data_IF_143398318594
#
_entry.id   IF_143398318594
#
_cell.length_a   1.000
_cell.length_b   1.000
_cell.length_c   1.000
_cell.angle_alpha   90.00
_cell.angle_beta   90.00
_cell.angle_gamma   90.00
#
_symmetry.space_group_name_H-M   'P 1'
#
loop_
_entity.id
_entity.type
_entity.pdbx_description
1 polymer ?
#
# COMPACT_ATOMS: atom_id res chain seq x y z
N UNK A 1 -7.83 -2.37 15.16
CA UNK A 1 -8.76 -2.94 14.42
C UNK A 1 -8.79 -2.54 12.92
N UNK A 2 -8.54 -2.88 12.13
CA UNK A 2 -7.91 -2.64 10.52
C UNK A 2 -9.47 -2.43 9.76
N UNK A 3 -9.26 -0.99 9.43
CA UNK A 3 -11.02 -0.50 9.04
C UNK A 3 -10.51 -0.81 7.39
N UNK A 4 -11.51 -1.48 7.41
CA UNK A 4 -11.38 -2.50 5.85
C UNK A 4 -11.93 -1.74 4.59
N UNK A 5 -11.87 -1.21 3.30
CA UNK A 5 -12.10 -0.47 2.17
C UNK A 5 -13.35 -1.21 1.44
N UNK A 6 -14.13 -2.09 1.89
CA UNK A 6 -15.19 -2.91 1.15
C UNK A 6 -15.59 -1.98 -0.33
N UNK A 7 -15.19 -1.20 -1.05
CA UNK A 7 -15.35 -1.14 -2.05
C UNK A 7 -14.37 -0.73 -3.32
N UNK A 8 -13.29 -1.21 -2.49
CA UNK A 8 -12.21 -1.83 -3.36
C UNK A 8 -12.23 -3.18 -3.11
N UNK A 9 -12.21 -3.91 -2.22
CA UNK A 9 -12.14 -4.96 -2.52
C UNK A 9 -13.22 -5.48 -3.57
N UNK A 10 -14.43 -5.11 -3.64
CA UNK A 10 -15.69 -5.25 -4.77
C UNK A 10 -14.69 -4.94 -6.24
N UNK A 11 -14.02 -3.84 -6.18
CA UNK A 11 -13.94 -3.41 -7.42
C UNK A 11 -12.29 -4.55 -7.87
N UNK A 12 -11.52 -4.69 -6.97
CA UNK A 12 -10.69 -5.89 -7.09
C UNK A 12 -12.00 -7.00 -7.48
N UNK A 13 -12.31 -7.59 -7.40
CA UNK A 13 -12.65 -8.81 -7.38
C UNK A 13 -14.03 -8.71 -8.64
N UNK A 14 -13.92 -7.54 -8.92
CA UNK A 14 -14.70 -7.11 -10.73
C UNK A 14 -13.90 -7.55 -11.84
N UNK A 15 -12.93 -7.19 -10.98
CA UNK A 15 -11.37 -6.77 -12.53
C UNK A 15 -10.85 -8.27 -12.65
N UNK A 16 -10.82 -9.25 -11.35
CA UNK A 16 -10.55 -10.02 -11.48
C UNK A 16 -11.55 -11.68 -12.51
N UNK A 17 -13.16 -11.21 -12.13
CA UNK A 17 -13.82 -11.81 -12.74
C UNK A 17 -13.77 -11.24 -14.45
N UNK A 18 -13.51 -9.91 -14.79
CA UNK A 18 -13.44 -9.91 -15.83
C UNK A 18 -12.26 -10.59 -16.66
N UNK A 19 -10.97 -10.02 -16.29
CA UNK A 19 -9.79 -10.83 -16.44
C UNK A 19 -10.15 -12.51 -16.83
N UNK A 20 -10.71 -12.75 -15.78
CA UNK A 20 -10.79 -14.59 -15.82
C UNK A 20 -11.98 -14.80 -17.03
N UNK A 21 -12.92 -14.32 -17.33
CA UNK A 21 -13.98 -14.46 -18.75
C UNK A 21 -13.32 -14.41 -19.59
N UNK A 22 -12.16 -12.89 -20.03
CA UNK A 22 -11.79 -12.16 -21.19
C UNK A 22 -10.42 -13.55 -21.36
N UNK A 23 -9.85 -14.05 -20.35
CA UNK A 23 -9.24 -15.12 -21.11
C UNK A 23 -9.56 -16.57 -21.34
N UNK A 24 -10.99 -16.77 -20.85
CA UNK A 24 -11.90 -18.05 -21.35
C UNK A 24 -11.99 -17.82 -22.80
N UNK A 25 -12.53 -16.24 -23.57
CA UNK A 25 -12.52 -16.39 -24.87
C UNK A 25 -11.32 -16.54 -25.22
N UNK A 26 -10.17 -15.81 -24.46
CA UNK A 26 -8.97 -16.35 -25.42
C UNK A 26 -8.48 -17.72 -25.85
N UNK A 27 -8.63 -18.83 -24.78
CA UNK A 27 -8.99 -20.25 -24.58
C UNK A 27 -9.26 -20.49 -25.52
N UNK A 28 -10.67 -20.24 -26.05
CA UNK A 28 -11.75 -21.17 -26.65
C UNK A 28 -11.15 -20.25 -28.66
N UNK A 29 -10.72 -19.53 -28.52
CA UNK A 29 -10.46 -18.99 -29.86
C UNK A 29 -9.34 -19.50 -30.17
N UNK A 30 -7.91 -19.85 -29.45
CA UNK A 30 -6.77 -20.64 -29.40
C UNK A 30 -7.05 -22.29 -29.51
N UNK A 31 -8.28 -22.83 -29.08
CA UNK A 31 -8.29 -24.07 -29.39
C UNK A 31 -8.75 -23.94 -30.44
N UNK A 32 -10.14 -23.34 -31.40
CA UNK A 32 -10.77 -23.25 -32.88
C UNK A 32 -9.66 -23.04 -33.25
N UNK A 33 -8.45 -22.24 -33.20
CA UNK A 33 -7.49 -22.12 -34.44
C UNK A 33 -6.61 -23.28 -34.47
N UNK A 34 -6.14 -23.90 -33.20
CA UNK A 34 -5.29 -25.18 -33.39
C UNK A 34 -6.04 -26.41 -34.04
N UNK A 35 -7.19 -26.68 -33.73
CA UNK A 35 -8.13 -27.42 -34.47
C UNK A 35 -8.16 -27.09 -36.07
N UNK A 36 -7.93 -25.93 -36.46
CA UNK A 36 -8.11 -25.61 -38.03
C UNK A 36 -7.08 -26.15 -38.23
N UNK A 37 -5.79 -25.36 -37.57
CA UNK A 37 -4.37 -25.80 -38.28
C UNK A 37 -4.20 -27.11 -37.80
N UNK A 38 -4.67 -28.06 -37.15
CA UNK A 38 -4.49 -29.92 -37.30
C UNK A 38 -5.11 -30.49 -38.54
N UNK A 39 -6.26 -30.25 -38.81
CA UNK A 39 -7.03 -30.46 -39.87
C UNK A 39 -6.52 -30.05 -41.11
N UNK A 40 -5.81 -28.80 -41.51
CA UNK A 40 -5.00 -28.83 -42.23
C UNK A 40 -3.44 -29.55 -42.40
N UNK A 41 -2.94 -29.69 -41.57
CA UNK A 41 -2.13 -30.44 -41.61
C UNK A 41 -2.32 -32.13 -42.41
N UNK A 42 -3.31 -32.16 -41.68
CA UNK A 42 -3.37 -34.00 -41.88
C UNK A 42 -4.01 -33.68 -43.46
N UNK A 43 -5.17 -32.95 -44.43
CA UNK A 43 -4.87 -32.77 -45.81
C UNK A 43 -3.73 -32.47 -45.84
N UNK A 44 -2.80 -31.73 -46.27
CA UNK A 44 -1.31 -31.83 -46.60
C UNK A 44 -0.81 -33.04 -46.08
N UNK A 45 -0.48 -34.05 -45.49
CA UNK A 45 -0.11 -35.20 -45.10
C UNK A 45 -0.52 -36.08 -46.03
N UNK A 46 -2.31 -36.16 -46.07
CA UNK A 46 -2.85 -37.13 -46.89
C UNK A 46 -2.49 -37.14 -48.91
N UNK A 47 -2.64 -35.32 -48.66
CA UNK A 47 -1.75 -35.60 -50.17
C UNK A 47 -0.43 -35.97 -50.53
N UNK A 48 0.56 -36.00 -49.48
CA UNK A 48 1.72 -36.30 -49.73
C UNK A 48 1.75 -37.58 -49.73
N UNK A 49 1.12 -38.33 -48.99
CA UNK A 49 1.44 -39.73 -48.78
C UNK A 49 0.62 -40.46 -49.89
N UNK A 50 -0.70 -39.97 -50.53
CA UNK A 50 -1.60 -40.29 -51.81
C UNK A 50 -0.49 -40.16 -52.96
N UNK A 51 0.33 -39.54 -53.35
CA UNK A 51 1.39 -39.38 -54.07
C UNK A 51 2.57 -40.47 -54.10
N UNK A 52 2.80 -40.76 -52.66
CA UNK A 52 3.72 -41.92 -52.50
C UNK A 52 3.00 -43.02 -52.60
N UNK A 53 1.81 -43.14 -52.14
CA UNK A 53 1.31 -44.49 -52.42
C UNK A 53 1.10 -45.17 -53.63
N UNK A 54 0.59 -44.59 -54.61
CA UNK A 54 -0.06 -44.52 -55.70
C UNK A 54 -1.50 -44.30 -55.41
N UNK A 55 -2.10 -44.18 -54.19
CA UNK A 55 -4.06 -44.15 -53.80
C UNK A 55 -4.58 -43.32 -54.25
N UNK A 56 -6.08 -43.95 -54.95
CA UNK A 56 -6.92 -42.47 -54.79
C UNK A 56 -7.66 -42.10 -53.79
N UNK A 57 -7.99 -41.12 -52.71
CA UNK A 57 -8.10 -40.35 -52.09
C UNK A 57 -8.92 -39.17 -51.56
N UNK A 58 -9.37 -39.15 -52.64
CA UNK A 58 -10.22 -37.97 -53.19
C UNK A 58 -11.27 -38.09 -52.20
N UNK A 59 -12.31 -39.09 -51.98
CA UNK A 59 -13.10 -39.06 -50.77
C UNK A 59 -13.14 -38.23 -49.50
N UNK A 60 -11.82 -39.05 -49.15
CA UNK A 60 -10.96 -38.31 -47.91
C UNK A 60 -10.78 -37.15 -47.73
N UNK A 61 -9.83 -36.35 -49.10
CA UNK A 61 -9.52 -35.15 -49.12
C UNK A 61 -11.28 -34.30 -48.97
N UNK A 62 -12.14 -34.55 -49.79
CA UNK A 62 -13.42 -34.02 -50.08
C UNK A 62 -14.13 -33.76 -48.30
N UNK A 63 -13.53 -34.96 -47.31
CA UNK A 63 -14.08 -34.89 -46.19
C UNK A 63 -13.40 -33.95 -45.18
N UNK A 64 -12.50 -34.04 -45.34
CA UNK A 64 -11.66 -33.23 -44.81
C UNK A 64 -11.17 -32.11 -45.28
N UNK A 65 -11.36 -31.30 -46.04
CA UNK A 65 -12.31 -29.81 -47.09
C UNK A 65 -13.18 -29.59 -46.33
N UNK A 66 -14.31 -30.42 -46.04
CA UNK A 66 -15.35 -29.81 -45.43
C UNK A 66 -15.18 -29.51 -44.42
N UNK A 67 -14.24 -30.54 -43.16
CA UNK A 67 -13.59 -30.48 -41.83
C UNK A 67 -13.38 -29.13 -41.66
N UNK A 68 -12.15 -28.61 -42.33
CA UNK A 68 -11.36 -27.54 -42.52
C UNK A 68 -12.11 -26.25 -42.58
N UNK A 69 -13.19 -26.35 -43.32
CA UNK A 69 -13.96 -25.02 -43.61
C UNK A 69 -15.23 -24.72 -42.28
N UNK A 70 -15.38 -26.52 -41.47
CA UNK A 70 -16.30 -26.16 -40.44
C UNK A 70 -15.75 -25.49 -39.31
N UNK A 71 -14.34 -25.92 -38.95
CA UNK A 71 -12.90 -25.68 -38.10
C UNK A 71 -13.02 -23.89 -38.60
N UNK A 72 -12.99 -23.68 -39.27
CA UNK A 72 -12.44 -22.03 -39.82
C UNK A 72 -13.33 -21.43 -39.50
N UNK A 73 -14.60 -21.88 -39.78
CA UNK A 73 -16.08 -20.54 -39.51
C UNK A 73 -16.11 -21.21 -38.07
N UNK A 74 -15.72 -22.15 -37.06
CA UNK A 74 -15.68 -21.89 -35.73
C UNK A 74 -14.82 -21.02 -35.45
N UNK A 75 -13.65 -20.96 -35.90
CA UNK A 75 -12.53 -20.05 -35.34
C UNK A 75 -12.63 -18.68 -35.81
N UNK A 76 -13.21 -18.18 -36.76
CA UNK A 76 -14.02 -16.71 -37.12
C UNK A 76 -14.60 -16.13 -36.07
N UNK A 77 -16.00 -16.71 -35.64
CA UNK A 77 -16.94 -16.60 -34.74
C UNK A 77 -16.23 -16.56 -33.17
N UNK A 78 -15.24 -17.37 -32.71
CA UNK A 78 -14.51 -16.91 -31.60
C UNK A 78 -13.62 -16.14 -31.61
N UNK A 79 -13.15 -16.35 -32.69
CA UNK A 79 -12.23 -14.22 -33.10
C UNK A 79 -13.39 -13.12 -32.65
N UNK A 80 -14.96 -13.46 -33.30
CA UNK A 80 -15.53 -12.40 -32.88
C UNK A 80 -16.00 -11.80 -31.89
N UNK A 81 -16.83 -13.20 -31.25
CA UNK A 81 -17.25 -13.38 -29.68
C UNK A 81 -15.80 -12.84 -29.09
N UNK A 82 -14.69 -12.89 -28.88
CA UNK A 82 -13.38 -12.74 -27.85
C UNK A 82 -13.30 -10.97 -28.69
N UNK A 83 -13.30 -10.32 -29.91
CA UNK A 83 -13.50 -8.91 -29.97
C UNK A 83 -14.77 -8.28 -29.07
N UNK A 84 -15.94 -9.00 -29.58
CA UNK A 84 -17.13 -7.84 -29.28
C UNK A 84 -17.02 -7.97 -27.46
N UNK A 85 -16.24 -8.86 -26.49
CA UNK A 85 -16.59 -9.08 -25.26
C UNK A 85 -15.11 -8.00 -24.56
N UNK A 86 -13.75 -8.09 -25.68
CA UNK A 86 -13.12 -6.92 -24.77
C UNK A 86 -13.58 -5.55 -25.19
N UNK A 87 -14.39 -5.27 -26.35
CA UNK A 87 -15.17 -3.97 -26.20
C UNK A 87 -16.04 -3.60 -24.82
N UNK A 88 -16.83 -4.74 -25.13
CA UNK A 88 -18.10 -4.59 -24.13
C UNK A 88 -18.23 -5.64 -22.97
N UNK A 89 -17.31 -5.60 -22.33
CA UNK A 89 -17.27 -6.14 -20.76
C UNK A 89 -18.17 -6.08 -20.08
N UNK A 90 -19.09 -6.58 -19.68
CA UNK A 90 -20.27 -6.29 -18.58
C UNK A 90 -19.50 -6.65 -17.13
N UNK A 91 -18.66 -6.62 -16.90
CA UNK A 91 -18.02 -6.33 -15.37
C UNK A 91 -17.33 -5.69 -15.03
N UNK A 92 -16.85 -5.08 -16.57
CA UNK A 92 -16.14 -3.56 -16.21
C UNK A 92 -17.19 -2.84 -15.87
N UNK A 93 -18.35 -2.73 -15.89
CA UNK A 93 -19.20 -1.71 -16.01
C UNK A 93 -19.98 -1.31 -14.68
N UNK A 94 -19.86 -2.31 -13.62
CA UNK A 94 -20.49 -2.24 -12.38
C UNK A 94 -20.49 -1.39 -11.74
N UNK A 95 -18.78 -1.35 -11.13
CA UNK A 95 -18.17 -0.31 -10.14
C UNK A 95 -16.92 0.50 -11.07
N UNK A 96 -17.14 1.74 -11.27
CA UNK A 96 -15.84 2.27 -12.13
C UNK A 96 -15.19 2.74 -11.26
N UNK A 97 -13.80 3.03 -11.89
CA UNK A 97 -12.49 4.51 -11.28
C UNK A 97 -12.98 5.42 -10.24
N UNK A 98 -13.84 6.38 -10.82
CA UNK A 98 -14.19 7.73 -10.26
C UNK A 98 -15.49 6.81 -8.80
N UNK A 99 -16.03 5.33 -8.78
CA UNK A 99 -17.21 5.20 -7.70
C UNK A 99 -15.92 5.24 -6.63
N UNK A 100 -15.18 4.02 -7.41
CA UNK A 100 -14.38 4.16 -5.90
C UNK A 100 -13.57 4.99 -5.03
N UNK A 101 -12.80 6.11 -6.26
CA UNK A 101 -12.53 7.87 -5.89
C UNK A 101 -13.27 8.32 -4.80
N UNK A 102 -14.37 8.30 -5.42
CA UNK A 102 -15.79 9.15 -4.80
C UNK A 102 -15.73 8.24 -3.06
N UNK A 103 -15.80 6.98 -3.08
CA UNK A 103 -16.53 6.35 -1.69
C UNK A 103 -15.17 6.33 -0.81
N UNK A 104 -13.87 6.50 -1.55
CA UNK A 104 -12.50 6.70 -1.09
C UNK A 104 -12.95 7.65 -0.30
N UNK A 105 -12.76 8.98 -1.07
CA UNK A 105 -12.73 10.41 -0.25
C UNK A 105 -14.16 10.91 0.92
N UNK A 106 -15.44 10.38 0.45
CA UNK A 106 -16.48 10.56 0.84
C UNK A 106 -16.61 9.89 2.19
N UNK A 107 -16.82 8.46 2.29
CA UNK A 107 -16.92 7.78 3.04
C UNK A 107 -15.74 7.12 3.92
N UNK A 108 -14.35 6.44 3.07
CA UNK A 108 -13.71 6.02 3.79
C UNK A 108 -12.96 6.61 4.52
N UNK A 109 -12.09 8.01 3.83
CA UNK A 109 -11.33 8.77 4.68
C UNK A 109 -11.86 9.35 6.01
N UNK A 110 -13.21 9.83 6.12
CA UNK A 110 -14.17 10.69 6.85
C UNK A 110 -14.07 9.37 8.60
N UNK A 111 -14.44 8.37 7.76
CA UNK A 111 -14.23 6.83 8.95
C UNK A 111 -13.21 6.30 9.38
N UNK A 112 -12.16 6.91 9.08
CA UNK A 112 -10.74 5.98 9.11
C UNK A 112 -10.59 7.36 10.01
N UNK A 113 -10.50 8.70 9.70
CA UNK A 113 -10.46 9.67 10.50
C UNK A 113 -10.65 9.75 11.31
N UNK A 114 -11.99 9.19 11.97
CA UNK A 114 -12.70 9.63 13.17
C UNK A 114 -12.32 8.68 14.29
N UNK A 115 -12.31 7.30 13.35
CA UNK A 115 -12.15 5.55 14.13
C UNK A 115 -10.65 5.55 14.99
N UNK A 116 -9.52 5.86 13.68
CA UNK A 116 -7.87 5.82 14.09
C UNK A 116 -7.21 7.33 14.30
N UNK A 117 -7.21 8.02 13.17
CA UNK A 117 -6.52 8.78 13.63
C UNK A 117 -7.09 10.15 14.11
N UNK A 118 -7.90 10.51 14.53
CA UNK A 118 -8.67 11.79 15.49
C UNK A 118 -7.75 11.34 16.81
N UNK A 119 -8.04 9.70 17.29
CA UNK A 119 -7.73 9.39 18.90
C UNK A 119 -5.67 9.43 18.84
N UNK A 120 -4.97 9.09 17.64
CA UNK A 120 -3.80 9.41 17.69
C UNK A 120 -3.76 11.17 17.60
N UNK A 121 -3.90 11.83 16.78
CA UNK A 121 -3.75 13.30 17.01
C UNK A 121 -3.96 13.69 18.42
N UNK A 122 -5.46 13.37 18.94
CA UNK A 122 -5.70 14.18 20.68
C UNK A 122 -4.21 13.05 21.14
N UNK A 123 -3.58 12.19 21.27
CA UNK A 123 -2.47 11.20 22.45
C UNK A 123 -1.52 12.58 21.92
N UNK A 124 -1.35 12.69 20.44
CA UNK A 124 -0.24 13.56 20.33
C UNK A 124 -0.55 15.20 20.90
N UNK A 125 -1.24 15.83 20.90
CA UNK A 125 -1.37 16.74 21.36
C UNK A 125 -1.33 16.69 22.95
N UNK A 126 -1.84 15.86 23.55
CA UNK A 126 -2.03 15.19 25.16
C UNK A 126 -0.36 15.56 25.10
N UNK A 127 -0.02 14.66 24.70
CA UNK A 127 2.09 14.70 24.92
C UNK A 127 2.68 15.49 24.61
N UNK A 128 2.48 16.59 24.06
CA UNK A 128 2.72 18.25 23.65
C UNK A 128 2.52 19.22 24.81
N UNK A 129 1.18 18.86 24.98
CA UNK A 129 0.59 19.75 26.24
C UNK A 129 1.30 19.26 27.52
N UNK A 130 1.90 17.70 28.07
CA UNK A 130 2.37 17.65 28.92
C UNK A 130 3.81 18.18 29.17
N UNK A 131 4.66 17.71 28.04
CA UNK A 131 5.93 18.79 27.52
C UNK A 131 5.92 19.44 27.95
N UNK A 132 4.86 20.62 27.31
CA UNK A 132 5.04 21.98 27.68
C UNK A 132 5.08 22.31 28.70
N UNK A 133 3.99 22.03 29.42
CA UNK A 133 3.70 21.67 31.16
C UNK A 133 5.23 21.52 32.23
N UNK A 134 5.61 20.46 31.77
CA UNK A 134 6.96 19.95 32.00
C UNK A 134 7.67 20.83 32.08
N UNK A 135 8.10 21.31 30.91
CA UNK A 135 9.48 22.37 30.65
C UNK A 135 9.28 23.50 31.17
N UNK A 136 7.88 24.34 31.34
CA UNK A 136 8.00 25.73 31.90
C UNK A 136 8.18 25.19 33.25
N UNK A 137 7.38 24.21 33.93
CA UNK A 137 8.12 23.86 35.40
C UNK A 137 9.25 23.95 36.10
N UNK A 138 10.02 23.00 35.03
CA UNK A 138 11.44 23.18 35.34
C UNK A 138 12.04 24.86 34.91
N UNK A 139 12.01 25.36 34.23
CA UNK A 139 12.05 26.95 34.08
C UNK A 139 11.77 27.60 35.42
N UNK A 140 10.40 27.32 35.78
CA UNK A 140 10.16 28.08 37.54
C UNK A 140 10.94 27.20 38.24
N UNK A 141 11.34 26.07 38.31
CA UNK A 141 12.01 25.02 39.40
C UNK A 141 13.62 25.92 39.63
N UNK A 142 13.97 26.61 38.34
CA UNK A 142 15.21 27.41 37.97
C UNK A 142 15.32 28.48 38.18
N UNK A 143 14.29 28.92 38.49
CA UNK A 143 14.09 30.43 38.44
C UNK A 143 14.18 30.68 40.10
N UNK A 144 13.27 30.19 40.88
CA UNK A 144 13.30 29.87 42.54
C UNK A 144 14.38 29.46 42.88
N UNK A 145 15.22 28.91 42.53
CA UNK A 145 16.45 27.74 42.37
C UNK A 145 17.82 29.58 42.92
N UNK A 146 17.65 30.11 41.87
CA UNK A 146 18.42 31.11 41.39
C UNK A 146 18.17 32.28 42.69
N UNK A 147 16.67 32.51 42.41
CA UNK A 147 16.67 33.36 43.81
C UNK A 147 17.11 33.00 45.24
N UNK A 148 16.68 31.75 45.65
CA UNK A 148 17.40 31.41 46.93
C UNK A 148 18.99 31.27 46.48
N UNK A 149 19.73 30.73 45.32
CA UNK A 149 21.04 30.99 45.74
C UNK A 149 21.51 32.22 45.61
N UNK A 150 20.66 33.50 45.27
CA UNK A 150 21.38 34.88 44.78
C UNK A 150 21.36 35.71 46.51
N UNK A 151 20.21 35.08 46.88
CA UNK A 151 20.12 35.37 48.45
C UNK A 151 21.01 34.86 49.48
N UNK A 152 21.31 33.40 49.15
CA UNK A 152 22.38 33.15 49.94
C UNK A 152 23.98 33.83 49.67
N UNK A 153 24.49 34.28 48.02
CA UNK A 153 25.32 34.46 48.03
C UNK A 153 25.51 35.67 48.69
N UNK A 154 24.19 36.31 48.69
CA UNK A 154 24.18 37.82 49.45
C UNK A 154 24.59 37.97 50.87
N UNK A 155 24.35 36.92 51.50
CA UNK A 155 24.17 36.82 52.77
C UNK A 155 25.84 36.41 53.27
N UNK A 156 26.51 35.42 52.25
CA UNK A 156 27.77 34.91 52.88
C UNK A 156 28.81 35.75 52.73
N UNK A 157 28.82 36.80 51.07
CA UNK A 157 29.37 37.99 50.80
C UNK A 157 30.41 37.24 49.52
N UNK A 158 31.26 38.22 49.30
CA UNK A 158 32.06 38.06 47.70
C UNK A 158 32.93 36.71 48.16
N UNK A 159 33.67 36.69 49.06
CA UNK A 159 34.68 35.83 49.17
C UNK A 159 34.31 34.14 48.65
N UNK A 160 32.97 33.98 48.81
CA UNK A 160 32.25 32.20 48.96
C UNK A 160 30.90 32.47 47.01
N UNK A 161 31.14 33.89 46.86
CA UNK A 161 29.80 34.20 45.26
C UNK A 161 30.26 33.09 44.43
N UNK A 162 30.99 32.56 44.36
CA UNK A 162 31.77 31.63 42.69
C UNK A 162 31.49 30.08 43.68
N UNK A 163 31.31 30.02 44.92
CA UNK A 163 31.22 28.42 45.53
C UNK A 163 30.00 27.68 45.18
N UNK A 164 28.94 28.74 45.21
CA UNK A 164 27.29 28.00 45.30
C UNK A 164 27.40 28.01 43.21
N UNK A 165 26.92 25.98 43.54
CA UNK A 165 26.96 25.68 42.25
C UNK A 165 25.16 25.98 41.68
N UNK A 166 24.86 26.47 40.12
CA UNK A 166 23.97 25.83 40.04
C UNK A 166 23.15 24.40 39.42
N UNK A 167 21.98 24.45 39.46
CA UNK A 167 21.00 22.92 39.21
C UNK A 167 20.53 23.17 37.31
N UNK A 168 20.89 24.40 36.66
CA UNK A 168 20.51 23.92 35.18
C UNK A 168 21.75 23.11 34.86
N UNK A 169 20.39 22.49 33.39
CA UNK A 169 20.96 21.12 33.06
C UNK A 169 22.17 22.18 32.12
N UNK A 170 22.97 22.11 31.75
CA UNK A 170 24.58 22.67 31.02
C UNK A 170 25.19 22.09 30.26
N UNK A 171 24.97 20.64 30.65
CA UNK A 171 26.06 19.66 29.64
C UNK A 171 25.00 18.74 28.45
N UNK A 172 25.70 19.02 27.34
CA UNK A 172 24.99 18.25 25.93
C UNK A 172 24.10 16.77 26.62
N UNK A 173 24.67 15.80 27.50
CA UNK A 173 23.78 14.82 27.60
C UNK A 173 23.10 15.02 28.53
N UNK A 174 22.98 16.04 29.22
CA UNK A 174 21.63 16.48 30.03
C UNK A 174 20.33 16.94 29.40
N UNK A 175 20.85 18.01 28.40
CA UNK A 175 20.08 18.41 27.40
C UNK A 175 19.22 17.50 26.45
N UNK A 176 20.11 16.96 25.78
CA UNK A 176 19.11 15.27 24.94
C UNK A 176 18.59 14.40 25.68
N UNK A 177 19.13 14.65 26.99
CA UNK A 177 18.09 13.02 27.79
C UNK A 177 16.79 14.07 28.35
N UNK A 178 16.61 15.35 28.30
CA UNK A 178 15.29 15.69 29.21
C UNK A 178 14.34 16.79 28.14
N UNK A 179 15.18 17.06 27.08
CA UNK A 179 14.91 18.54 25.87
C UNK A 179 14.90 17.75 24.94
N UNK A 180 13.51 18.03 24.22
CA UNK A 180 13.60 17.79 22.56
C UNK A 180 14.21 18.50 21.66
N UNK A 181 15.08 17.79 21.09
CA UNK A 181 16.47 18.41 20.14
C UNK A 181 15.76 18.28 18.82
N UNK A 182 16.58 18.99 18.22
CA UNK A 182 16.36 18.79 16.47
C UNK A 182 16.85 17.39 15.81
N UNK A 183 17.69 16.84 16.89
CA UNK A 183 17.98 15.16 16.82
C UNK A 183 17.05 14.38 16.84
N UNK A 184 16.24 14.58 18.08
CA UNK A 184 14.81 13.89 18.22
C UNK A 184 13.67 14.44 17.31
N UNK A 185 13.88 15.48 16.99
CA UNK A 185 12.59 15.42 15.40
C UNK A 185 12.83 14.84 14.78
N UNK A 186 14.14 14.81 14.13
CA UNK A 186 14.76 14.08 13.10
C UNK A 186 14.72 12.35 13.12
N UNK A 187 15.30 12.00 14.41
CA UNK A 187 14.73 10.78 14.52
C UNK A 187 12.90 10.45 14.85
N UNK A 188 12.06 10.86 14.79
CA UNK A 188 10.90 11.35 14.74
C UNK A 188 10.40 10.87 13.74
N UNK A 189 10.48 11.68 12.78
CA UNK A 189 10.54 12.00 10.91
C UNK A 189 10.95 10.65 10.38
N UNK A 190 12.00 9.74 11.15
CA UNK A 190 12.58 8.67 10.51
C UNK A 190 11.47 7.61 11.02
N UNK A 191 10.39 7.65 11.91
CA UNK A 191 10.34 6.45 12.46
C UNK A 191 10.91 5.92 13.87
N UNK A 192 12.02 6.69 14.36
CA UNK A 192 13.03 6.16 15.34
C UNK A 192 12.63 6.28 16.81
N UNK A 193 12.47 5.91 17.72
CA UNK A 193 12.86 6.47 18.69
C UNK A 193 14.14 7.33 18.83
N UNK A 194 14.13 8.34 19.22
CA UNK A 194 15.39 8.96 20.19
C UNK A 194 16.57 8.19 20.38
N UNK A 195 18.05 8.07 20.50
CA UNK A 195 18.53 7.21 21.52
C UNK A 195 18.42 8.27 23.19
N UNK A 196 18.51 9.11 23.43
CA UNK A 196 18.12 9.89 24.05
C UNK A 196 17.00 9.06 25.75
N UNK A 197 16.15 8.59 24.77
CA UNK A 197 14.70 8.06 25.31
C UNK A 197 14.91 6.84 24.67
N UNK A 198 15.32 5.97 24.52
CA UNK A 198 15.09 4.74 23.72
C UNK A 198 15.58 3.62 25.03
N UNK A 199 16.38 4.08 26.07
CA UNK A 199 16.53 3.20 27.41
C UNK A 199 15.50 3.34 28.21
N UNK A 200 14.62 4.28 28.38
CA UNK A 200 14.12 5.40 29.79
C UNK A 200 12.65 3.96 29.68
N UNK A 201 12.73 3.70 31.31
CA UNK A 201 11.94 2.56 31.83
C UNK A 201 11.05 3.19 32.49
N UNK A 202 9.83 2.40 32.15
CA UNK A 202 8.57 2.86 33.38
C UNK A 202 9.07 3.60 34.42
N UNK A 203 9.98 2.68 35.38
CA UNK A 203 10.36 2.96 36.62
C UNK A 203 11.12 4.00 37.15
N UNK A 204 11.96 4.61 35.74
CA UNK A 204 12.80 5.87 35.43
C UNK A 204 11.59 7.32 35.43
N UNK A 205 10.10 6.75 35.20
CA UNK A 205 9.36 7.44 35.17
C UNK A 205 8.23 7.84 36.59
N UNK A 206 8.68 7.07 37.10
CA UNK A 206 8.19 7.11 38.52
C UNK A 206 8.97 7.88 39.36
#
# INVERSE_FOLDING_TARGET
MTVKFEMLDRFIEQKEKAAQAFNEFVRREEEAYQEYLSLKAQYEQLIQTSVLEEKDVTKELDNLSEQIEKAKKVYERRKQERAIFSVNNPHLKQITSEDVVRAWNEEFVPEFKKQVFDDVLKNLLRAKYEYAKAFLAYHDAVAEFERMRHEARSAVGDGYYYKFNGIELNTVDQIERYFITIKDLYDFNNKKIPQSIQYVKEEDLK
#
